data_IF_989304959514
#
_entry.id   IF_989304959514
#
_cell.length_a   1.000
_cell.length_b   1.000
_cell.length_c   1.000
_cell.angle_alpha   90.00
_cell.angle_beta   90.00
_cell.angle_gamma   90.00
#
_symmetry.space_group_name_H-M   'P 1'
#
loop_
_entity.id
_entity.type
_entity.pdbx_description
1 polymer ?
#
# COMPACT_ATOMS: atom_id res chain seq x y z
N UNK A 1 21.71 11.31 -1.96
CA UNK A 1 21.30 12.01 -3.56
C UNK A 1 20.47 12.89 -3.66
N UNK A 2 20.06 13.32 -4.79
CA UNK A 2 19.04 14.57 -4.68
C UNK A 2 18.51 14.07 -6.35
N UNK A 3 16.83 13.53 -5.74
CA UNK A 3 16.30 12.84 -7.07
C UNK A 3 15.45 14.22 -7.45
N UNK A 4 15.60 14.37 -9.02
CA UNK A 4 14.85 15.90 -9.34
C UNK A 4 13.45 15.67 -10.18
N UNK A 5 12.81 14.39 -9.92
CA UNK A 5 11.44 14.44 -11.06
C UNK A 5 11.01 12.98 -9.87
N UNK A 6 9.71 13.31 -10.57
CA UNK A 6 9.04 11.95 -9.97
C UNK A 6 9.13 10.28 -11.26
N UNK A 7 9.53 10.89 -12.47
CA UNK A 7 10.29 9.59 -13.22
C UNK A 7 11.29 8.83 -12.64
N UNK A 8 11.82 9.71 -12.59
CA UNK A 8 13.46 9.42 -11.25
C UNK A 8 13.52 8.83 -10.12
N UNK A 9 12.72 9.04 -9.83
CA UNK A 9 11.97 8.55 -8.62
C UNK A 9 11.45 7.05 -8.69
N UNK A 10 10.93 6.70 -9.54
CA UNK A 10 10.17 5.55 -9.69
C UNK A 10 10.78 4.77 -10.24
N UNK A 11 11.78 5.22 -11.35
CA UNK A 11 12.79 4.46 -12.28
C UNK A 11 13.77 3.68 -11.40
N UNK A 12 14.48 4.78 -10.00
CA UNK A 12 15.28 4.11 -8.50
C UNK A 12 14.45 3.53 -7.53
N UNK A 13 13.23 3.64 -7.45
CA UNK A 13 12.25 2.59 -6.47
C UNK A 13 12.12 1.04 -6.83
N UNK A 14 11.85 1.38 -8.45
CA UNK A 14 11.86 -0.20 -9.10
C UNK A 14 13.11 -0.81 -9.76
N UNK A 15 14.16 -0.45 -9.02
CA UNK A 15 15.41 -1.16 -9.50
C UNK A 15 15.65 -1.47 -8.69
N UNK A 16 15.73 -2.71 -8.17
CA UNK A 16 16.45 -3.67 -7.35
C UNK A 16 18.02 -3.33 -6.74
N UNK A 17 18.56 -3.04 -8.41
CA UNK A 17 19.89 -3.01 -8.32
C UNK A 17 20.66 -1.70 -7.74
N UNK A 18 19.53 -0.53 -7.54
CA UNK A 18 20.20 0.84 -6.42
C UNK A 18 20.27 0.02 -5.16
N UNK A 19 20.96 1.25 -4.70
CA UNK A 19 20.82 1.13 -3.37
C UNK A 19 19.79 0.98 -2.42
N UNK A 20 19.69 0.29 -1.61
CA UNK A 20 18.13 0.23 -0.71
C UNK A 20 18.37 1.58 -0.18
N UNK A 21 19.32 2.43 0.28
CA UNK A 21 19.16 3.82 0.93
C UNK A 21 18.06 5.17 -0.63
N UNK A 22 18.74 4.89 -2.03
CA UNK A 22 18.61 5.15 -2.87
C UNK A 22 17.05 5.39 -3.02
N UNK A 23 16.50 3.46 -3.15
CA UNK A 23 15.04 3.33 -2.83
C UNK A 23 13.71 3.71 -2.03
N UNK A 24 14.68 4.19 -0.60
CA UNK A 24 14.06 4.61 0.32
C UNK A 24 13.94 5.98 -0.09
N UNK A 25 14.92 6.63 -0.30
CA UNK A 25 14.96 8.39 -0.61
C UNK A 25 14.10 8.31 -1.91
N UNK A 26 14.14 7.25 -2.75
CA UNK A 26 13.12 6.57 -4.14
C UNK A 26 11.45 7.29 -3.37
N UNK A 27 10.77 6.16 -2.59
CA UNK A 27 9.68 6.07 -1.97
C UNK A 27 8.76 7.68 -1.38
N UNK A 28 10.20 7.99 -0.35
CA UNK A 28 9.60 9.28 0.28
C UNK A 28 9.38 10.34 -0.65
N UNK A 29 10.31 10.40 -1.64
CA UNK A 29 10.41 11.86 -2.33
C UNK A 29 8.51 11.23 -3.09
N UNK A 30 7.94 10.07 -3.39
CA UNK A 30 7.26 10.19 -4.43
C UNK A 30 5.88 10.98 -3.37
N UNK A 31 6.07 10.74 -2.02
CA UNK A 31 4.78 10.96 -1.27
C UNK A 31 4.26 12.58 -1.53
N UNK A 32 4.68 13.26 -2.07
CA UNK A 32 4.63 14.75 -3.12
C UNK A 32 3.68 14.70 -4.29
N UNK A 33 3.53 13.20 -4.49
CA UNK A 33 3.49 12.73 -6.22
C UNK A 33 2.33 12.16 -6.43
N UNK A 34 1.44 11.85 -5.71
CA UNK A 34 0.24 10.82 -5.94
C UNK A 34 -0.09 10.65 -7.21
N UNK A 35 -0.01 9.46 -7.54
CA UNK A 35 -0.56 9.24 -9.04
C UNK A 35 -1.15 7.61 -8.95
N UNK A 36 -1.59 7.22 -9.70
CA UNK A 36 -2.26 5.47 -10.08
C UNK A 36 -0.42 4.77 -10.31
N UNK A 37 0.40 5.45 -10.73
CA UNK A 37 1.84 4.82 -11.22
C UNK A 37 2.67 4.62 -9.94
N UNK A 38 2.61 5.92 -8.91
CA UNK A 38 2.97 6.12 -7.63
C UNK A 38 3.04 5.02 -7.04
N UNK A 39 1.13 5.04 -6.97
CA UNK A 39 0.34 3.89 -5.74
C UNK A 39 0.28 2.37 -6.04
N UNK A 40 0.39 1.98 -7.46
CA UNK A 40 1.29 0.74 -7.76
C UNK A 40 2.63 0.24 -7.44
N UNK A 41 3.32 1.46 -7.82
CA UNK A 41 4.66 1.01 -7.69
C UNK A 41 4.87 0.85 -6.18
N UNK A 42 4.67 1.36 -5.40
CA UNK A 42 4.32 1.39 -3.71
C UNK A 42 3.92 0.58 -3.09
N UNK A 43 3.12 -0.27 -3.72
CA UNK A 43 2.41 -1.08 -3.40
C UNK A 43 3.34 -2.57 -3.05
N UNK A 44 3.55 -2.52 -4.75
CA UNK A 44 4.67 -3.59 -5.46
C UNK A 44 6.16 -3.82 -3.98
N UNK A 45 6.67 -2.05 -4.10
CA UNK A 45 7.61 -2.04 -2.56
C UNK A 45 7.18 -2.83 -1.64
N UNK A 46 6.36 -2.66 -0.84
CA UNK A 46 5.96 -3.87 0.08
C UNK A 46 6.31 -4.89 0.17
N UNK A 47 6.73 -5.51 -1.10
CA UNK A 47 7.38 -6.76 -1.08
C UNK A 47 8.79 -6.67 -1.54
N UNK A 48 9.47 -5.48 -1.10
CA UNK A 48 11.01 -5.46 -1.75
C UNK A 48 11.62 -6.48 -0.87
N UNK A 49 13.18 -6.44 -1.08
CA UNK A 49 13.78 -7.66 -0.62
C UNK A 49 14.43 -7.03 0.83
N UNK A 50 14.81 -5.57 1.04
CA UNK A 50 14.93 -5.08 1.80
C UNK A 50 14.16 -4.07 2.77
N UNK A 51 14.19 -4.58 4.25
CA UNK A 51 13.08 -3.96 4.73
C UNK A 51 13.30 -2.94 5.08
N UNK A 52 13.96 -1.80 5.24
CA UNK A 52 14.03 -0.53 5.10
C UNK A 52 13.21 -0.02 4.17
N UNK A 53 13.49 -0.27 3.02
CA UNK A 53 12.53 -0.44 1.64
C UNK A 53 11.12 -0.24 1.84
N UNK A 54 11.17 -1.62 2.53
CA UNK A 54 10.04 -2.00 2.83
C UNK A 54 8.87 -1.14 3.61
N UNK A 55 9.26 -0.96 4.77
CA UNK A 55 9.07 0.22 5.95
C UNK A 55 8.84 1.38 5.51
N UNK A 56 9.76 2.10 5.01
CA UNK A 56 9.37 3.50 4.29
C UNK A 56 8.06 3.22 3.26
N UNK A 57 8.34 2.15 2.27
CA UNK A 57 6.81 2.40 1.33
C UNK A 57 5.32 2.06 1.82
N UNK A 58 5.67 1.53 3.29
CA UNK A 58 4.43 1.25 4.08
C UNK A 58 4.22 2.68 4.65
N UNK A 59 5.24 3.27 5.23
CA UNK A 59 5.12 4.65 5.62
C UNK A 59 4.57 5.80 4.93
N UNK A 60 5.39 5.66 3.81
CA UNK A 60 4.62 6.63 3.05
C UNK A 60 2.76 6.15 2.09
N UNK A 61 3.25 5.23 1.92
CA UNK A 61 1.25 4.50 1.76
C UNK A 61 0.32 5.34 3.56
N UNK A 62 0.81 5.12 4.46
CA UNK A 62 -0.24 5.48 5.53
C UNK A 62 -0.02 7.17 5.61
N UNK A 63 1.10 7.98 5.52
CA UNK A 63 0.59 9.01 5.41
C UNK A 63 -0.12 9.64 3.98
N UNK A 64 -0.27 8.97 2.48
CA UNK A 64 -1.12 9.13 1.78
C UNK A 64 -2.51 9.04 1.95
N UNK A 65 -2.88 8.23 3.66
CA UNK A 65 -4.47 7.90 3.71
C UNK A 65 -5.16 7.43 2.81
N UNK A 66 -6.60 8.29 2.98
CA UNK A 66 -7.50 8.19 1.88
C UNK A 66 -7.11 7.71 0.68
N UNK A 67 -5.93 8.70 0.05
CA UNK A 67 -5.47 8.65 -1.28
C UNK A 67 -5.42 7.55 -1.70
N UNK A 68 -4.56 6.22 -0.48
CA UNK A 68 -4.25 4.86 -0.52
C UNK A 68 -4.60 3.78 -0.78
N UNK A 69 -6.30 4.27 0.26
CA UNK A 69 -7.24 3.55 0.22
C UNK A 69 -7.63 2.60 -0.78
N UNK A 70 -7.99 2.92 -1.79
CA UNK A 70 -9.14 2.22 -3.08
C UNK A 70 -7.68 1.44 -3.38
N UNK A 71 -6.49 1.76 -4.11
CA UNK A 71 -5.68 0.99 -4.35
C UNK A 71 -5.29 -0.23 -3.39
N UNK A 72 -4.96 0.00 -2.04
CA UNK A 72 -4.81 -0.93 -1.21
C UNK A 72 -6.11 -2.30 -0.95
N UNK A 73 -7.39 -1.40 -1.39
CA UNK A 73 -8.35 -2.26 -1.15
C UNK A 73 -8.48 -3.05 -2.56
N UNK A 74 -8.13 -2.89 -3.65
CA UNK A 74 -8.06 -3.84 -4.83
C UNK A 74 -6.99 -4.99 -4.70
N UNK A 75 -5.94 -4.41 -4.25
CA UNK A 75 -4.69 -5.62 -3.73
C UNK A 75 -5.87 -6.62 -2.84
N UNK A 76 -5.82 -6.22 -1.69
CA UNK A 76 -6.73 -7.43 -0.99
C UNK A 76 -7.57 -8.01 -1.86
N UNK A 77 -8.32 -7.49 -3.05
CA UNK A 77 -9.01 -8.45 -3.91
C UNK A 77 -8.85 -9.29 -4.96
N UNK A 78 -7.48 -8.89 -4.83
CA UNK A 78 -6.40 -9.66 -6.27
C UNK A 78 -6.20 -11.23 -5.52
N UNK A 79 -6.86 -11.85 -6.77
CA UNK A 79 -6.51 -13.34 -6.48
C UNK A 79 -5.00 -14.10 -6.53
N UNK A 80 -4.45 -12.76 -7.13
CA UNK A 80 -2.77 -13.10 -7.06
C UNK A 80 -2.43 -12.62 -5.68
N UNK A 81 -2.81 -11.84 -4.90
CA UNK A 81 -2.36 -11.28 -4.03
C UNK A 81 -2.71 -11.84 -2.68
N UNK A 82 -3.65 -12.20 -2.74
CA UNK A 82 -4.63 -12.89 -1.66
C UNK A 82 -4.00 -14.44 -0.35
N UNK A 83 -2.89 -14.70 -1.47
CA UNK A 83 -2.38 -15.46 -1.40
C UNK A 83 -1.21 -15.15 0.05
N UNK A 84 -0.39 -14.10 -0.44
CA UNK A 84 0.50 -13.33 0.32
C UNK A 84 0.40 -13.12 1.53
N UNK A 85 0.98 -13.37 2.15
CA UNK A 85 1.06 -13.13 4.22
C UNK A 85 1.44 -12.03 4.69
N UNK A 86 2.50 -11.88 3.72
CA UNK A 86 3.44 -10.45 4.15
C UNK A 86 3.21 -9.57 3.64
N UNK A 87 2.42 -9.20 2.45
CA UNK A 87 1.77 -8.45 2.17
C UNK A 87 0.14 -7.89 2.65
N UNK A 88 -0.36 -8.86 2.97
CA UNK A 88 -1.80 -8.82 3.71
C UNK A 88 -1.66 -8.03 5.20
N UNK A 89 -0.47 -8.99 5.73
CA UNK A 89 -0.44 -8.13 7.09
C UNK A 89 0.22 -6.99 6.97
N UNK A 90 1.31 -6.59 6.08
CA UNK A 90 1.80 -4.91 5.89
C UNK A 90 0.60 -4.22 5.59
N UNK A 91 -0.45 -4.36 4.40
CA UNK A 91 -1.48 -3.79 4.34
C UNK A 91 -2.41 -3.73 5.97
N UNK A 92 -2.51 -4.55 6.46
CA UNK A 92 -3.14 -4.44 7.81
C UNK A 92 -2.66 -3.48 8.89
N UNK A 93 -1.14 -3.45 8.57
CA UNK A 93 -0.88 -2.60 9.43
C UNK A 93 -0.62 -1.28 9.35
N UNK A 94 -0.56 -1.21 7.69
CA UNK A 94 -0.93 0.37 6.97
C UNK A 94 -2.65 0.78 7.63
N UNK A 95 -3.53 0.10 7.55
CA UNK A 95 -4.86 0.37 7.31
C UNK A 95 -5.30 0.44 9.48
N UNK A 96 -4.40 -0.18 9.63
CA UNK A 96 -4.66 -0.21 11.35
C UNK A 96 -3.81 1.43 11.68
N UNK A 97 -2.61 1.56 11.04
CA UNK A 97 -1.74 2.84 11.48
C UNK A 97 -2.70 4.15 11.37
N UNK A 98 -3.69 4.28 10.25
CA UNK A 98 -4.24 5.23 9.69
C UNK A 98 -5.63 5.59 9.82
N UNK A 99 -6.41 4.02 10.62
CA UNK A 99 -7.64 3.74 11.09
C UNK A 99 -8.45 5.04 11.52
N UNK A 100 -7.46 5.89 12.12
CA UNK A 100 -8.60 7.21 13.00
C UNK A 100 -8.62 8.40 11.80
N UNK A 101 -8.15 8.24 11.19
CA UNK A 101 -7.94 9.20 9.88
C UNK A 101 -8.33 9.32 9.05
N UNK A 102 -8.79 7.63 8.76
CA UNK A 102 -9.89 7.36 7.13
C UNK A 102 -11.17 8.10 7.35
N UNK A 103 -11.37 8.45 6.60
CA UNK A 103 -12.81 8.70 6.08
C UNK A 103 -13.99 7.79 6.34
N UNK A 104 -13.92 6.49 6.20
CA UNK A 104 -14.09 5.47 5.86
C UNK A 104 -13.83 4.14 7.25
N UNK A 105 -14.79 3.50 7.99
CA UNK A 105 -14.46 2.91 8.63
C UNK A 105 -14.14 1.20 8.35
N UNK A 106 -12.82 1.07 8.68
CA UNK A 106 -12.32 -0.52 8.34
C UNK A 106 -11.95 -1.35 9.50
N UNK A 107 -12.48 -1.18 10.33
CA UNK A 107 -12.76 -2.51 11.46
C UNK A 107 -13.23 -4.05 11.10
N UNK A 108 -14.01 -3.93 10.73
CA UNK A 108 -14.51 -5.19 9.88
C UNK A 108 -13.19 -5.71 9.12
N UNK A 109 -12.82 -5.15 8.09
CA UNK A 109 -11.44 -5.46 7.68
C UNK A 109 -10.30 -5.76 7.88
N UNK A 110 -10.36 -4.88 9.13
CA UNK A 110 -9.30 -5.38 9.63
C UNK A 110 -8.90 -6.78 10.65
N UNK A 111 -10.68 -6.49 11.51
CA UNK A 111 -11.08 -8.05 11.55
C UNK A 111 -10.60 -9.28 10.78
N UNK A 112 -10.91 -8.83 9.41
CA UNK A 112 -10.96 -10.33 8.38
C UNK A 112 -9.18 -10.45 8.49
N UNK A 113 -8.87 -9.67 8.63
CA UNK A 113 -7.31 -9.75 7.83
C UNK A 113 -6.18 -10.42 9.60
N UNK A 114 -6.99 -10.38 10.38
CA UNK A 114 -6.19 -11.44 11.10
C UNK A 114 -6.30 -12.39 11.70
N UNK A 115 -7.09 -13.30 10.29
CA UNK A 115 -7.12 -15.36 10.44
C UNK A 115 -6.14 -15.53 9.77
N UNK A 116 -6.38 -17.18 10.29
CA UNK A 116 -5.10 -18.37 9.64
C UNK A 116 -5.58 -18.17 8.14
N UNK A 117 -7.24 -18.15 7.25
CA UNK A 117 -8.12 -18.40 5.84
C UNK A 117 -8.27 -17.13 5.65
N UNK A 118 -7.62 -16.31 5.17
CA UNK A 118 -8.04 -14.41 5.00
C UNK A 118 -8.27 -14.47 3.37
N UNK A 119 -8.27 -14.64 2.62
CA UNK A 119 -8.84 -14.65 1.00
C UNK A 119 -9.97 -14.08 1.21
N UNK A 120 -11.05 -15.11 1.40
CA UNK A 120 -12.15 -15.09 1.07
C UNK A 120 -12.96 -13.59 1.56
N UNK A 121 -12.52 -13.73 3.33
CA UNK A 121 -13.16 -12.61 3.96
C UNK A 121 -12.65 -11.28 4.33
N UNK A 122 -11.22 -11.45 3.89
CA UNK A 122 -10.54 -9.99 3.61
C UNK A 122 -10.99 -9.77 2.11
N UNK A 123 -10.98 -10.22 1.16
CA UNK A 123 -11.79 -9.98 -0.28
C UNK A 123 -13.16 -9.44 -0.23
N UNK A 124 -13.78 -10.21 0.68
CA UNK A 124 -15.46 -9.41 0.39
C UNK A 124 -15.64 -8.25 1.19
N UNK A 125 -14.67 -7.79 2.50
CA UNK A 125 -15.38 -6.80 2.75
C UNK A 125 -13.97 -5.67 2.54
N UNK A 126 -13.02 -6.02 1.80
CA UNK A 126 -12.11 -5.27 0.98
C UNK A 126 -13.54 -4.22 -0.36
N UNK A 127 -14.40 -5.83 -0.99
CA UNK A 127 -15.08 -5.14 -2.21
C UNK A 127 -16.30 -4.69 -1.58
N UNK A 128 -16.70 -4.87 -0.57
CA UNK A 128 -17.71 -3.87 0.36
C UNK A 128 -17.32 -2.17 0.17
N UNK A 129 -16.18 -2.53 0.92
CA UNK A 129 -15.97 -0.90 1.06
C UNK A 129 -15.38 0.31 -0.45
N UNK A 130 -14.96 -0.96 -1.79
CA UNK A 130 -14.62 -0.59 -2.98
C UNK A 130 -15.94 0.30 -3.50
N UNK A 131 -17.00 -0.67 -3.03
CA UNK A 131 -18.70 -0.24 -3.45
C UNK A 131 -18.62 1.50 -2.72
N UNK A 132 -18.78 1.21 -1.22
CA UNK A 132 -18.91 1.96 -0.75
C UNK A 132 -18.10 3.67 -1.23
N UNK A 133 -16.90 3.65 -1.77
CA UNK A 133 -16.02 4.37 -2.31
C UNK A 133 -16.53 4.94 -3.72
N UNK A 134 -16.80 4.27 -4.49
CA UNK A 134 -17.61 4.35 -5.96
C UNK A 134 -18.92 5.23 -5.66
N UNK A 135 -19.69 4.81 -4.77
CA UNK A 135 -21.44 5.39 -4.48
C UNK A 135 -20.92 6.50 -3.61
N UNK A 136 -20.22 7.13 -3.18
CA UNK A 136 -19.71 8.24 -2.28
C UNK A 136 -19.33 9.69 -3.57
N UNK A 137 -19.35 9.24 -4.60
CA UNK A 137 -18.78 10.39 -5.57
C UNK A 137 -20.26 11.00 -6.79
#
# INVERSE_FOLDING_TARGET
>A
MKIKSKTEALEILSNAKCDPWDRETAARYLLQYPSPEVMECLINTLRDEDFGVRYVAAQVLIDMRDLALPDLLRTLTDAHHASDTQLRETIRHILMRNRSVLQIRVDALLDALKGPVPGLAAMEEASKLLRQLGEAR
#
